data_IF_406762813529
#
_entry.id   IF_406762813529
#
_cell.length_a   1.000
_cell.length_b   1.000
_cell.length_c   1.000
_cell.angle_alpha   90.00
_cell.angle_beta   90.00
_cell.angle_gamma   90.00
#
_symmetry.space_group_name_H-M   'P 1'
#
loop_
_entity.id
_entity.type
_entity.pdbx_description
1 polymer ?
#
# COMPACT_ATOMS: atom_id res chain seq x y z
N UNK A 1 -19.21 21.11 -12.90
CA UNK A 1 -18.87 19.47 -12.41
C UNK A 1 -17.92 18.94 -13.00
N UNK A 2 -16.61 18.59 -12.43
CA UNK A 2 -15.69 18.43 -13.15
C UNK A 2 -15.47 16.67 -13.23
N UNK A 3 -15.45 15.57 -14.35
CA UNK A 3 -15.71 14.39 -14.00
C UNK A 3 -14.58 14.01 -13.36
N UNK A 4 -14.85 13.45 -12.01
CA UNK A 4 -14.14 12.35 -11.77
C UNK A 4 -13.26 11.35 -12.54
N UNK A 5 -12.27 11.68 -12.87
CA UNK A 5 -11.61 11.18 -13.36
C UNK A 5 -11.14 9.62 -12.68
N UNK A 6 -11.69 8.66 -13.72
CA UNK A 6 -10.84 7.17 -13.48
C UNK A 6 -9.91 7.42 -13.04
N UNK A 7 -9.51 6.98 -11.33
CA UNK A 7 -8.08 6.84 -11.02
C UNK A 7 -6.67 6.64 -12.18
N UNK A 8 -6.45 6.92 -13.26
CA UNK A 8 -5.60 5.94 -14.12
C UNK A 8 -5.14 4.49 -13.98
N UNK A 9 -5.66 3.72 -14.40
CA UNK A 9 -5.35 2.31 -14.51
C UNK A 9 -3.96 1.92 -13.40
N UNK A 10 -2.61 2.39 -13.84
CA UNK A 10 -1.53 2.33 -13.76
C UNK A 10 -1.68 2.56 -11.88
N UNK A 11 -2.49 3.60 -11.26
CA UNK A 11 -2.17 3.69 -9.86
C UNK A 11 -2.93 2.60 -8.82
N UNK A 12 -4.12 1.80 -9.73
CA UNK A 12 -4.48 0.80 -9.38
C UNK A 12 -3.27 -0.51 -8.96
N UNK A 13 -3.04 -0.50 -10.48
CA UNK A 13 -1.31 -1.40 -10.62
C UNK A 13 -0.35 -0.71 -9.44
N UNK A 14 -0.30 0.25 -9.04
CA UNK A 14 1.00 0.58 -8.42
C UNK A 14 0.41 0.22 -6.97
N UNK A 15 -0.29 0.09 -6.65
CA UNK A 15 -1.10 0.02 -5.22
C UNK A 15 -0.77 -1.72 -4.96
N UNK A 16 -1.54 -2.31 -5.97
CA UNK A 16 -1.39 -3.76 -6.18
C UNK A 16 0.07 -4.17 -5.99
N UNK A 17 1.33 -3.50 -6.92
CA UNK A 17 2.72 -3.93 -6.50
C UNK A 17 3.16 -3.89 -4.99
N UNK A 18 2.96 -2.62 -4.65
CA UNK A 18 3.30 -2.22 -3.39
C UNK A 18 2.84 -3.47 -2.04
N UNK A 19 1.44 -3.64 -1.84
CA UNK A 19 0.85 -4.61 -1.52
C UNK A 19 1.81 -6.12 -1.73
N UNK A 20 1.93 -6.71 -2.78
CA UNK A 20 2.99 -7.56 -3.44
C UNK A 20 4.21 -7.93 -2.99
N UNK A 21 4.88 -6.47 -2.69
CA UNK A 21 6.23 -6.48 -2.42
C UNK A 21 5.96 -6.19 -1.04
N UNK A 22 4.98 -6.07 -0.25
CA UNK A 22 4.96 -6.08 1.40
C UNK A 22 5.20 -7.97 1.67
N UNK A 23 4.05 -8.46 1.22
CA UNK A 23 4.27 -9.81 1.39
C UNK A 23 4.97 -10.71 0.68
N UNK A 24 5.59 -10.85 -0.27
CA UNK A 24 6.69 -11.17 -0.56
C UNK A 24 8.32 -10.62 0.61
N UNK A 25 8.28 -9.66 1.28
CA UNK A 25 9.42 -9.15 2.24
C UNK A 25 8.36 -9.75 3.02
N UNK A 26 7.76 -9.99 3.99
CA UNK A 26 7.04 -10.28 5.18
C UNK A 26 7.47 -11.95 5.60
N UNK A 27 6.79 -12.59 4.09
CA UNK A 27 7.23 -13.94 3.61
C UNK A 27 8.69 -14.25 3.92
N UNK A 28 9.60 -13.52 3.15
CA UNK A 28 11.14 -13.62 3.23
C UNK A 28 11.51 -13.54 4.82
N UNK A 29 10.97 -12.65 5.58
CA UNK A 29 11.18 -12.17 7.09
C UNK A 29 11.23 -13.56 7.87
N UNK A 30 9.97 -14.25 7.16
CA UNK A 30 9.64 -15.32 7.89
C UNK A 30 10.28 -16.93 7.75
N UNK A 31 10.02 -16.98 6.22
CA UNK A 31 11.19 -17.94 5.98
C UNK A 31 12.75 -18.45 6.49
N UNK A 32 13.61 -17.01 6.02
CA UNK A 32 14.81 -17.24 6.39
C UNK A 32 15.05 -16.15 7.87
N UNK A 33 14.56 -15.85 8.06
CA UNK A 33 14.74 -15.13 9.54
C UNK A 33 14.38 -15.61 10.88
N UNK A 34 13.00 -16.77 10.57
CA UNK A 34 12.51 -17.06 11.53
C UNK A 34 11.19 -15.60 12.39
N UNK A 35 10.97 -15.19 11.60
CA UNK A 35 10.18 -14.26 12.59
C UNK A 35 8.81 -14.60 12.25
N UNK A 36 8.03 -14.79 13.32
CA UNK A 36 6.60 -14.94 13.32
C UNK A 36 5.82 -14.15 12.50
N UNK A 37 4.73 -15.16 11.42
CA UNK A 37 4.01 -14.36 10.83
C UNK A 37 2.96 -14.24 11.75
N UNK A 38 2.97 -12.92 11.13
CA UNK A 38 1.36 -11.14 11.56
C UNK A 38 0.98 -10.53 10.67
N UNK A 39 -0.24 -10.55 10.39
CA UNK A 39 -1.01 -10.15 9.68
C UNK A 39 -1.45 -8.82 9.63
N UNK A 40 -1.10 -8.55 11.33
CA UNK A 40 -1.32 -6.79 11.60
C UNK A 40 0.00 -6.15 11.48
N UNK A 41 1.44 -6.49 11.54
CA UNK A 41 2.36 -6.11 10.91
C UNK A 41 2.73 -6.21 9.60
N UNK A 42 1.76 -7.14 8.71
CA UNK A 42 2.18 -7.34 7.02
C UNK A 42 1.39 -5.77 6.85
N UNK A 43 0.03 -5.38 7.72
CA UNK A 43 -1.13 -4.26 6.81
C UNK A 43 -0.70 -3.20 7.32
N UNK A 44 -0.02 -2.95 8.40
CA UNK A 44 1.09 -1.67 8.87
C UNK A 44 1.74 -1.12 8.02
N UNK A 45 2.51 -2.16 7.87
CA UNK A 45 3.63 -2.40 6.50
C UNK A 45 3.26 -1.36 5.40
N UNK A 46 2.52 -2.14 4.83
CA UNK A 46 1.52 -1.83 3.78
C UNK A 46 1.27 -0.44 3.72
N UNK A 47 0.57 0.08 4.59
CA UNK A 47 0.23 1.40 5.32
C UNK A 47 1.48 2.24 4.85
N UNK A 48 1.91 1.80 5.89
CA UNK A 48 3.67 2.73 5.86
C UNK A 48 3.95 3.12 4.68
N UNK A 49 4.17 1.97 3.85
CA UNK A 49 4.48 2.36 2.33
C UNK A 49 3.77 3.17 1.47
N UNK A 50 2.65 2.99 1.66
CA UNK A 50 1.12 4.01 0.60
C UNK A 50 1.70 5.26 1.37
N UNK A 51 2.29 5.56 2.58
CA UNK A 51 2.21 6.88 3.19
C UNK A 51 3.54 7.63 2.63
N UNK A 52 4.43 7.00 2.42
CA UNK A 52 5.72 6.59 1.63
C UNK A 52 5.26 7.48 0.02
N UNK A 53 4.98 6.52 -0.75
CA UNK A 53 4.69 6.28 -2.25
C UNK A 53 4.19 7.83 -1.98
N UNK A 54 2.74 8.39 -1.19
CA UNK A 54 2.08 9.69 -1.12
C UNK A 54 2.99 10.85 -1.33
N UNK A 55 4.52 10.61 -0.85
CA UNK A 55 5.21 11.97 -1.23
C UNK A 55 5.91 11.80 -2.45
N UNK A 56 5.71 10.77 -3.30
CA UNK A 56 6.09 10.85 -5.11
C UNK A 56 4.94 10.73 -5.84
N UNK A 57 3.75 11.27 -5.17
CA UNK A 57 2.25 11.13 -6.21
C UNK A 57 1.87 12.85 -6.34
N UNK A 58 1.78 13.26 -7.83
CA UNK A 58 1.21 14.97 -7.73
C UNK A 58 0.27 14.86 -6.74
N UNK A 59 0.34 16.02 -6.34
CA UNK A 59 -0.81 16.97 -5.56
C UNK A 59 -2.14 16.51 -5.78
N UNK A 60 -2.58 16.52 -7.48
CA UNK A 60 -4.29 15.48 -7.00
C UNK A 60 -4.22 14.32 -7.44
N UNK A 61 -3.22 13.72 -6.59
CA UNK A 61 -3.64 12.05 -6.02
C UNK A 61 -2.84 11.86 -4.99
N UNK A 62 -2.65 12.54 -4.29
CA UNK A 62 -2.45 12.33 -2.79
C UNK A 62 -3.67 12.00 -1.78
N UNK A 63 -5.15 12.31 -2.25
CA UNK A 63 -6.09 11.63 -1.32
C UNK A 63 -6.55 10.32 -1.94
N UNK A 64 -5.93 9.75 -3.10
CA UNK A 64 -5.82 8.75 -3.42
C UNK A 64 -5.11 7.82 -2.60
N UNK A 65 -4.17 8.10 -2.34
CA UNK A 65 -2.99 7.44 -1.52
C UNK A 65 -3.46 7.55 -0.43
N UNK A 66 -3.58 8.73 0.79
CA UNK A 66 -4.93 8.51 1.71
C UNK A 66 -6.30 7.21 1.86
N UNK A 67 -6.55 6.94 0.92
CA UNK A 67 -7.86 5.87 0.65
C UNK A 67 -7.25 4.41 0.66
N UNK A 68 -5.85 4.39 0.35
CA UNK A 68 -5.17 3.35 0.36
C UNK A 68 -5.13 2.74 1.60
N UNK A 69 -4.47 4.14 2.31
CA UNK A 69 -4.40 3.80 3.54
C UNK A 69 -5.54 3.07 4.57
N UNK A 70 -6.32 4.09 4.54
CA UNK A 70 -7.96 3.52 5.05
C UNK A 70 -8.11 2.29 4.96
N UNK A 71 -7.72 1.32 3.80
CA UNK A 71 -7.78 0.38 3.50
C UNK A 71 -6.71 -1.08 4.55
N UNK A 72 -6.35 -0.45 5.06
CA UNK A 72 -5.38 -1.27 5.98
C UNK A 72 -5.79 -0.43 7.61
N UNK A 73 -7.07 -0.07 8.02
CA UNK A 73 -7.18 0.39 8.97
C UNK A 73 -8.04 -0.46 9.84
N UNK A 74 -8.73 -1.27 9.47
CA UNK A 74 -9.66 -2.64 9.63
C UNK A 74 -8.76 -4.07 9.16
N UNK A 75 -7.71 -4.40 10.14
CA UNK A 75 -7.79 -5.94 10.65
C UNK A 75 -6.91 -5.53 12.25
#
# INVERSE_FOLDING_TARGET
MKPAGRAPAALLSTFLLLCCWQIWKHRHETVFRGATPSLPRLLESCKAECLLWRCRLPAKYKDLADQWCNNFRMA
#
